data_IF_573315216571
#
_entry.id   IF_573315216571
#
_cell.length_a   1.000
_cell.length_b   1.000
_cell.length_c   1.000
_cell.angle_alpha   90.00
_cell.angle_beta   90.00
_cell.angle_gamma   90.00
#
_symmetry.space_group_name_H-M   'P 1'
#
loop_
_entity.id
_entity.type
_entity.pdbx_description
1 polymer ?
#
# COMPACT_ATOMS: atom_id res chain seq x y z
N UNK A 1 4.11 -10.45 13.63
CA UNK A 1 2.40 -10.18 12.94
C UNK A 1 1.54 -11.47 12.76
N UNK A 2 0.43 -10.73 12.86
CA UNK A 2 -1.29 -12.17 13.40
C UNK A 2 -1.13 -12.71 11.87
N UNK A 3 -1.28 -13.97 11.90
CA UNK A 3 -1.37 -14.36 10.75
C UNK A 3 -2.93 -14.92 10.93
N UNK A 4 -4.30 -14.87 10.03
CA UNK A 4 -5.17 -15.13 10.17
C UNK A 4 -6.23 -14.61 10.30
N UNK A 5 -7.29 -14.29 10.93
CA UNK A 5 -8.40 -13.52 11.20
C UNK A 5 -8.06 -12.35 12.06
N UNK A 6 -8.41 -11.42 11.33
CA UNK A 6 -8.34 -9.83 12.32
C UNK A 6 -10.28 -9.55 12.32
N UNK A 7 -11.07 -9.16 13.33
CA UNK A 7 -12.40 -9.30 13.55
C UNK A 7 -12.39 -7.50 12.97
N UNK A 8 -13.22 -7.23 12.36
CA UNK A 8 -14.03 -5.90 12.45
C UNK A 8 -14.02 -5.30 13.88
N UNK A 9 -13.93 -4.16 13.82
CA UNK A 9 -13.81 -3.40 14.99
C UNK A 9 -12.47 -3.45 15.85
N UNK A 10 -11.57 -3.73 15.65
CA UNK A 10 -10.17 -4.01 16.15
C UNK A 10 -9.17 -3.76 15.65
N UNK A 11 -8.61 -3.00 14.42
CA UNK A 11 -7.84 -2.07 14.11
C UNK A 11 -7.97 -0.92 13.94
N UNK A 12 -6.97 -0.09 14.68
CA UNK A 12 -6.85 1.48 14.99
C UNK A 12 -6.33 2.26 13.74
N UNK A 13 -6.79 3.58 12.75
CA UNK A 13 -5.85 3.96 12.12
C UNK A 13 -4.71 4.33 12.82
N UNK A 14 -3.70 4.42 12.10
CA UNK A 14 -2.53 5.08 13.06
C UNK A 14 -2.47 6.55 12.73
N UNK A 15 -3.21 7.28 12.13
CA UNK A 15 -3.19 8.87 12.40
C UNK A 15 -4.78 9.15 13.08
N UNK A 16 -5.07 7.99 14.11
CA UNK A 16 -6.01 8.69 15.02
C UNK A 16 -5.12 9.07 16.41
N UNK A 17 -4.00 8.57 16.79
CA UNK A 17 -3.06 8.76 17.31
C UNK A 17 -1.77 9.18 17.28
N UNK A 18 -1.53 9.86 16.35
CA UNK A 18 -0.21 10.26 16.11
C UNK A 18 -0.40 11.72 15.92
N UNK A 19 0.05 12.16 16.69
CA UNK A 19 0.43 13.86 16.56
C UNK A 19 0.67 14.33 15.44
N UNK A 20 1.38 13.85 14.59
CA UNK A 20 2.46 14.65 13.44
C UNK A 20 1.34 14.00 12.59
N UNK A 21 0.67 12.74 12.24
CA UNK A 21 -0.33 12.74 11.05
C UNK A 21 -1.62 13.75 11.51
N UNK A 22 -2.22 14.04 12.70
CA UNK A 22 -3.15 14.45 12.83
C UNK A 22 -2.87 16.52 12.62
N UNK A 23 -1.67 16.83 13.04
CA UNK A 23 -0.96 18.13 12.47
C UNK A 23 -1.21 18.53 10.99
N UNK A 24 -0.91 17.24 10.23
CA UNK A 24 -0.97 16.74 8.69
C UNK A 24 -1.93 17.21 8.17
N UNK A 25 -3.12 16.58 8.83
CA UNK A 25 -4.58 16.63 8.21
C UNK A 25 -5.27 17.88 8.44
N UNK A 26 -4.86 18.76 10.08
CA UNK A 26 -4.99 19.55 10.26
C UNK A 26 -5.00 20.85 9.31
N UNK A 27 -3.35 20.83 7.96
CA UNK A 27 -3.12 21.67 7.56
C UNK A 27 -3.47 21.44 5.87
N UNK A 28 -4.40 20.53 6.09
CA UNK A 28 -4.61 20.78 4.54
C UNK A 28 -5.72 21.85 4.29
N UNK A 29 -6.37 22.00 3.02
CA UNK A 29 -7.76 22.50 2.70
C UNK A 29 -8.79 21.81 2.83
N UNK A 30 -9.55 22.14 3.27
CA UNK A 30 -11.11 21.34 4.25
C UNK A 30 -11.45 20.51 2.68
N UNK A 31 -12.13 20.90 1.47
CA UNK A 31 -12.08 19.98 0.52
C UNK A 31 -11.15 18.67 0.03
N UNK A 32 -10.15 18.65 0.54
CA UNK A 32 -8.55 17.83 0.95
C UNK A 32 -8.49 17.24 1.95
N UNK A 33 -9.16 16.91 3.01
CA UNK A 33 -8.98 16.71 4.18
C UNK A 33 -9.66 15.33 4.30
N UNK A 34 -8.96 14.15 4.94
CA UNK A 34 -10.29 12.89 5.44
C UNK A 34 -10.83 12.82 6.17
N UNK A 35 -11.70 12.09 6.00
CA UNK A 35 -12.83 11.82 6.65
C UNK A 35 -12.53 11.56 8.32
N UNK A 36 -13.09 12.39 9.02
CA UNK A 36 -13.03 11.91 11.06
C UNK A 36 -13.13 10.46 10.84
N UNK A 37 -11.60 10.31 11.82
CA UNK A 37 -11.62 8.42 12.33
C UNK A 37 -12.47 8.65 13.60
N UNK A 38 -13.80 8.35 13.80
CA UNK A 38 -14.62 8.28 15.01
C UNK A 38 -13.97 6.88 16.24
N UNK A 39 -13.30 5.59 15.60
CA UNK A 39 -13.01 4.34 16.06
C UNK A 39 -11.98 3.33 15.06
N UNK A 40 -12.52 2.08 15.44
CA UNK A 40 -11.58 1.13 14.95
C UNK A 40 -12.35 1.21 13.40
N UNK A 41 -11.30 0.59 12.56
CA UNK A 41 -11.93 -0.02 11.14
C UNK A 41 -13.47 -0.75 11.31
N UNK A 42 -14.37 -0.51 10.93
CA UNK A 42 -15.27 -1.69 10.28
C UNK A 42 -15.02 -2.57 8.99
N UNK A 43 -13.72 -3.20 9.53
CA UNK A 43 -12.91 -3.77 8.42
C UNK A 43 -12.78 -5.25 9.14
N UNK A 44 -12.92 -6.43 8.60
CA UNK A 44 -12.37 -7.79 8.52
C UNK A 44 -11.07 -7.87 7.46
N UNK A 45 -10.01 -8.87 8.54
CA UNK A 45 -8.97 -8.57 7.36
C UNK A 45 -8.56 -10.48 7.60
N UNK A 46 -7.95 -10.88 6.71
CA UNK A 46 -7.42 -12.28 6.74
C UNK A 46 -5.71 -12.20 6.22
N UNK A 47 -5.33 -12.29 7.25
CA UNK A 47 -3.54 -12.85 6.83
C UNK A 47 -3.22 -13.85 6.90
N UNK A 48 -2.18 -13.87 5.42
CA UNK A 48 -1.90 -15.22 5.02
C UNK A 48 -0.64 -14.93 4.39
N UNK A 49 0.35 -15.63 5.09
CA UNK A 49 1.70 -15.17 4.75
C UNK A 49 2.02 -16.36 3.72
N UNK A 50 2.67 -15.34 2.41
CA UNK A 50 3.08 -15.67 1.03
C UNK A 50 5.06 -16.09 0.97
N UNK A 51 5.62 -17.03 0.22
CA UNK A 51 6.41 -16.85 -0.23
C UNK A 51 7.31 -17.82 0.63
N UNK A 52 8.51 -18.26 0.51
CA UNK A 52 9.20 -18.84 1.64
C UNK A 52 9.99 -18.10 2.76
N UNK A 53 9.77 -18.44 3.75
CA UNK A 53 10.20 -18.23 5.04
C UNK A 53 11.39 -18.39 5.44
N UNK A 54 12.38 -17.39 6.12
CA UNK A 54 14.21 -17.32 6.57
C UNK A 54 14.07 -18.75 7.32
N UNK A 55 14.97 -19.18 7.72
CA UNK A 55 15.06 -20.70 8.38
C UNK A 55 15.99 -20.11 9.70
N UNK A 56 16.38 -19.23 9.63
CA UNK A 56 17.04 -18.18 10.84
C UNK A 56 17.09 -16.98 10.44
N UNK A 57 17.20 -15.24 11.36
CA UNK A 57 17.15 -14.77 11.34
C UNK A 57 16.51 -13.34 12.79
N UNK A 58 15.64 -14.06 13.53
CA UNK A 58 14.83 -13.84 14.41
C UNK A 58 13.50 -13.02 13.60
N UNK A 59 12.75 -12.49 14.60
CA UNK A 59 11.72 -11.84 14.34
C UNK A 59 10.45 -13.17 14.09
N UNK A 60 10.23 -14.09 14.36
CA UNK A 60 9.57 -15.10 14.29
C UNK A 60 8.17 -14.77 14.55
N UNK A 61 7.67 -14.07 15.48
CA UNK A 61 6.31 -13.50 15.03
C UNK A 61 5.88 -13.03 13.59
N UNK A 62 7.16 -12.18 12.82
CA UNK A 62 7.07 -11.79 11.71
C UNK A 62 6.23 -12.75 10.82
N UNK A 63 6.79 -14.27 11.13
CA UNK A 63 6.85 -15.22 9.80
C UNK A 63 6.01 -16.44 10.30
N UNK A 64 4.79 -16.15 11.09
CA UNK A 64 4.46 -17.41 11.67
C UNK A 64 3.26 -18.09 10.78
N UNK A 65 3.44 -19.78 11.11
CA UNK A 65 2.37 -20.42 10.28
C UNK A 65 1.31 -19.87 9.65
N UNK A 66 0.81 -19.95 8.66
CA UNK A 66 -0.63 -19.74 8.11
C UNK A 66 -1.71 -20.46 8.92
N UNK A 67 -2.72 -20.03 9.18
CA UNK A 67 -3.64 -20.45 9.74
C UNK A 67 -4.61 -20.79 8.32
N UNK A 68 -5.25 -22.30 8.54
CA UNK A 68 -6.18 -22.60 7.58
C UNK A 68 -7.60 -23.18 8.12
N UNK A 69 -8.67 -22.25 7.79
CA UNK A 69 -9.98 -22.53 8.26
C UNK A 69 -10.61 -24.02 8.20
N UNK A 70 -10.98 -24.70 8.53
CA UNK A 70 -11.02 -26.10 8.78
C UNK A 70 -12.35 -25.96 7.76
N UNK A 71 -13.15 -24.92 7.85
CA UNK A 71 -14.83 -25.12 6.88
C UNK A 71 -14.35 -25.16 5.14
N UNK A 72 -13.11 -24.90 4.92
CA UNK A 72 -12.59 -24.55 3.56
C UNK A 72 -11.06 -24.87 3.26
N UNK A 73 -11.23 -26.77 2.82
CA UNK A 73 -10.23 -27.40 2.14
C UNK A 73 -8.62 -26.94 1.51
N UNK A 74 -9.93 -26.39 0.44
CA UNK A 74 -8.63 -25.58 -0.64
C UNK A 74 -8.50 -24.06 -0.46
N UNK A 75 -8.43 -23.57 0.80
CA UNK A 75 -8.38 -22.01 1.38
C UNK A 75 -6.58 -21.70 1.31
N UNK A 76 -5.76 -23.28 1.61
CA UNK A 76 -3.90 -23.11 1.02
C UNK A 76 -3.72 -22.55 -0.49
N UNK A 77 -4.17 -24.13 -1.18
CA UNK A 77 -3.91 -23.72 -2.59
C UNK A 77 -4.15 -22.40 -3.35
N UNK A 78 -6.01 -22.51 -2.70
CA UNK A 78 -6.34 -20.58 -3.47
C UNK A 78 -5.98 -19.34 -2.88
N UNK A 79 -5.45 -19.66 -1.53
CA UNK A 79 -4.35 -18.50 -1.17
C UNK A 79 -2.77 -18.10 -1.39
N UNK A 80 -2.21 -19.48 -1.31
CA UNK A 80 -0.85 -19.67 -2.33
C UNK A 80 -1.19 -19.17 -3.86
N UNK A 81 -1.85 -19.96 -4.74
CA UNK A 81 -1.87 -19.46 -5.87
C UNK A 81 -2.11 -17.96 -6.09
N UNK A 82 -2.78 -17.44 -5.75
CA UNK A 82 -3.23 -15.90 -6.06
C UNK A 82 -2.12 -15.26 -5.02
N UNK A 83 -1.17 -15.42 -3.74
CA UNK A 83 -0.94 -14.47 -3.42
C UNK A 83 0.80 -14.78 -4.07
N UNK A 84 0.80 -15.60 -4.78
CA UNK A 84 2.03 -15.93 -5.53
C UNK A 84 1.82 -15.03 -7.38
N UNK A 85 0.94 -14.78 -7.56
CA UNK A 85 1.03 -14.59 -8.83
C UNK A 85 0.96 -12.66 -8.30
N UNK A 86 0.53 -12.02 -7.27
CA UNK A 86 0.51 -10.90 -6.90
C UNK A 86 1.69 -10.58 -6.48
N UNK A 87 2.54 -11.53 -5.79
CA UNK A 87 3.68 -11.42 -5.22
C UNK A 87 4.73 -11.23 -6.81
N UNK A 88 4.53 -12.34 -7.91
CA UNK A 88 5.48 -12.35 -8.97
C UNK A 88 5.38 -10.53 -9.85
N UNK A 89 3.74 -9.95 -9.52
CA UNK A 89 3.79 -8.60 -10.32
C UNK A 89 4.29 -7.68 -9.34
N UNK A 90 4.01 -7.81 -8.43
CA UNK A 90 5.19 -6.64 -7.45
C UNK A 90 6.29 -6.70 -7.64
N UNK A 91 6.97 -7.63 -7.22
CA UNK A 91 8.42 -8.09 -7.42
C UNK A 91 8.74 -7.59 -9.02
N UNK A 92 8.30 -7.60 -10.08
CA UNK A 92 8.09 -7.07 -11.40
C UNK A 92 8.16 -5.51 -11.18
N UNK A 93 7.45 -4.64 -10.53
CA UNK A 93 7.39 -3.57 -10.57
C UNK A 93 8.05 -2.66 -9.57
N UNK A 94 8.46 -3.69 -8.51
CA UNK A 94 10.07 -3.43 -8.05
C UNK A 94 10.89 -3.32 -8.64
N UNK A 95 11.55 -4.06 -9.88
CA UNK A 95 12.66 -4.21 -10.55
C UNK A 95 12.67 -2.84 -11.80
N UNK A 96 11.23 -2.64 -12.10
CA UNK A 96 10.78 -1.58 -12.87
C UNK A 96 11.00 -0.10 -12.27
N UNK A 97 10.98 -0.40 -10.62
CA UNK A 97 10.84 0.95 -10.11
C UNK A 97 12.82 1.25 -10.18
N UNK A 98 13.40 0.18 -9.87
CA UNK A 98 14.64 0.14 -9.42
C UNK A 98 15.55 1.07 -10.43
N UNK A 99 15.07 0.70 -11.69
CA UNK A 99 15.49 0.45 -12.96
C UNK A 99 14.98 2.33 -13.17
N UNK A 100 13.99 2.80 -13.27
CA UNK A 100 13.71 3.93 -13.06
C UNK A 100 14.10 5.10 -12.10
N UNK A 101 14.51 4.88 -10.56
CA UNK A 101 15.31 5.28 -9.81
C UNK A 101 16.87 5.20 -10.76
N UNK A 102 17.05 4.84 -11.18
CA UNK A 102 18.56 4.16 -11.96
C UNK A 102 19.44 3.98 -10.79
N UNK A 103 19.07 3.12 -10.31
CA UNK A 103 19.41 1.55 -9.59
C UNK A 103 19.75 0.53 -9.96
N UNK A 104 20.36 -0.71 -9.81
CA UNK A 104 20.68 -1.73 -10.47
C UNK A 104 19.01 -2.88 -10.17
N UNK A 105 18.80 -3.22 -11.70
CA UNK A 105 17.30 -4.07 -11.99
C UNK A 105 16.63 -4.65 -10.27
N UNK A 106 17.50 -5.11 -9.53
CA UNK A 106 17.99 -6.07 -9.00
C UNK A 106 18.02 -5.42 -7.38
N UNK A 107 17.75 -3.96 -7.54
CA UNK A 107 18.00 -3.41 -5.88
C UNK A 107 17.13 -3.22 -5.02
N UNK A 108 15.73 -3.29 -5.40
CA UNK A 108 14.67 -3.42 -4.86
C UNK A 108 14.39 -4.91 -4.67
N UNK A 109 14.12 -5.80 -5.34
CA UNK A 109 13.52 -7.35 -5.36
C UNK A 109 14.33 -7.66 -4.48
N UNK A 110 16.06 -7.90 -4.70
CA UNK A 110 16.77 -8.86 -4.09
C UNK A 110 16.55 -8.25 -2.60
N UNK A 111 15.95 -7.34 -1.83
CA UNK A 111 15.75 -6.77 -0.50
C UNK A 111 14.31 -7.49 -0.27
N UNK A 112 13.29 -8.02 -0.99
CA UNK A 112 11.76 -8.61 -0.88
C UNK A 112 12.35 -10.02 -0.66
N UNK A 113 13.48 -11.02 -1.27
CA UNK A 113 14.04 -12.13 -1.03
C UNK A 113 14.21 -12.78 0.22
N UNK A 114 12.75 -13.61 0.90
CA UNK A 114 12.54 -13.94 2.42
C UNK A 114 11.66 -13.25 3.26
N UNK A 115 11.27 -11.98 2.43
CA UNK A 115 10.41 -10.87 3.02
C UNK A 115 9.06 -11.17 3.44
N UNK A 116 8.63 -11.15 4.60
CA UNK A 116 7.11 -11.13 5.35
C UNK A 116 6.17 -10.57 4.50
N UNK A 117 5.87 -11.14 3.22
CA UNK A 117 4.81 -10.91 2.79
C UNK A 117 3.67 -11.15 3.27
N UNK A 118 2.62 -10.28 2.98
CA UNK A 118 0.93 -10.91 3.38
C UNK A 118 0.03 -10.31 1.87
N UNK A 119 -0.80 -11.67 1.74
CA UNK A 119 -1.74 -11.57 1.00
C UNK A 119 -2.82 -11.46 2.02
N UNK A 120 -3.34 -10.52 1.99
CA UNK A 120 -4.65 -9.86 2.90
C UNK A 120 -6.10 -9.36 2.17
N UNK A 121 -6.55 -10.61 2.00
CA UNK A 121 -8.12 -9.59 1.58
C UNK A 121 -8.50 -9.27 3.07
N UNK A 122 -9.36 -8.00 2.92
CA UNK A 122 -10.04 -7.38 3.56
C UNK A 122 -11.18 -6.81 3.26
N UNK A 123 -12.48 -7.42 3.72
CA UNK A 123 -13.57 -7.03 3.69
C UNK A 123 -14.59 -6.59 4.95
N UNK A 124 -15.32 -5.23 4.33
CA UNK A 124 -16.14 -5.02 5.57
C UNK A 124 -17.83 -5.06 4.45
N UNK A 125 -19.02 -5.67 5.83
CA UNK A 125 -20.10 -5.83 5.24
C UNK A 125 -20.93 -4.55 4.76
N UNK A 126 -21.35 -4.61 4.09
CA UNK A 126 -22.58 -3.86 3.13
C UNK A 126 -23.72 -4.17 3.21
N UNK A 127 -24.20 -4.95 3.96
CA UNK A 127 -25.53 -5.14 4.11
C UNK A 127 -25.79 -4.29 5.04
N UNK A 128 -27.59 -4.10 4.67
CA UNK A 128 -28.66 -3.17 5.73
C UNK A 128 -28.73 -3.43 6.69
N UNK A 129 -28.17 -4.76 7.37
CA UNK A 129 -28.24 -5.10 8.79
C UNK A 129 -26.71 -4.66 9.19
N UNK A 130 -25.45 -4.17 8.90
CA UNK A 130 -24.59 -3.75 9.36
C UNK A 130 -23.88 -2.79 10.18
N UNK A 131 -24.87 -1.47 9.55
CA UNK A 131 -25.10 -0.49 9.65
C UNK A 131 -24.08 0.35 9.03
N UNK A 132 -23.17 -0.50 8.28
CA UNK A 132 -21.76 0.74 7.72
C UNK A 132 -22.04 1.28 6.41
N UNK A 133 -23.64 0.78 6.03
CA UNK A 133 -23.94 1.11 3.82
C UNK A 133 -24.33 2.61 4.39
N UNK A 134 -24.07 3.81 5.28
CA UNK A 134 -24.17 4.79 5.34
C UNK A 134 -23.06 5.71 4.47
N UNK A 135 -23.43 6.60 3.27
CA UNK A 135 -22.85 7.83 2.94
C UNK A 135 -21.91 8.36 4.35
N UNK A 136 -20.19 8.51 3.72
CA UNK A 136 -19.53 8.71 5.00
C UNK A 136 -18.95 7.95 5.63
N UNK A 137 -19.02 7.15 6.16
CA UNK A 137 -18.73 5.92 6.97
C UNK A 137 -17.49 5.39 6.25
N UNK A 138 -16.49 5.86 7.29
CA UNK A 138 -15.43 5.05 7.37
C UNK A 138 -14.95 3.61 7.02
N UNK A 139 -14.75 2.88 6.16
CA UNK A 139 -13.83 1.84 6.44
C UNK A 139 -12.84 1.10 6.88
N UNK A 140 -11.58 2.30 6.16
CA UNK A 140 -10.73 2.34 6.30
C UNK A 140 -10.19 3.64 6.56
N UNK A 141 -9.64 3.90 7.63
CA UNK A 141 -9.57 5.66 8.10
C UNK A 141 -7.95 6.05 7.75
N UNK A 142 -7.67 7.31 7.18
CA UNK A 142 -6.52 8.03 6.64
C UNK A 142 -5.56 7.50 7.52
N UNK A 143 -4.35 6.57 6.01
CA UNK A 143 -3.17 5.56 7.09
C UNK A 143 -2.31 5.63 5.72
N UNK A 144 -0.65 5.37 6.08
CA UNK A 144 0.10 4.73 4.88
C UNK A 144 0.57 3.14 5.45
N UNK A 145 0.67 2.47 4.49
CA UNK A 145 0.88 1.12 4.71
C UNK A 145 2.51 1.03 4.81
N UNK A 146 2.66 -0.19 5.91
CA UNK A 146 4.19 -0.03 6.18
C UNK A 146 5.33 -0.64 5.82
N UNK A 147 4.84 -1.30 4.87
CA UNK A 147 5.63 -2.33 3.68
C UNK A 147 6.52 -1.70 2.58
N UNK A 148 6.70 -2.64 1.79
CA UNK A 148 7.66 -1.75 0.50
C UNK A 148 6.52 -1.25 -0.32
N UNK A 149 6.00 -1.85 -0.58
CA UNK A 149 4.56 -1.92 -1.69
C UNK A 149 3.56 -2.67 -1.47
N UNK A 150 2.39 -2.54 -1.94
CA UNK A 150 1.19 -2.64 -1.91
C UNK A 150 0.26 -2.86 -2.92
N UNK A 151 0.11 -4.01 -3.40
CA UNK A 151 -0.72 -4.33 -4.58
C UNK A 151 -2.16 -5.02 -4.27
N UNK A 152 -3.20 -4.23 -4.94
CA UNK A 152 -4.69 -4.39 -4.63
C UNK A 152 -5.14 -4.76 -6.12
N UNK A 153 -5.67 -5.72 -5.64
CA UNK A 153 -7.02 -6.26 -6.86
C UNK A 153 -8.42 -5.09 -6.68
N UNK A 154 -8.90 -5.13 -8.10
CA UNK A 154 -10.08 -4.62 -8.32
C UNK A 154 -11.30 -4.25 -7.12
N UNK A 155 -11.93 -4.04 -6.14
CA UNK A 155 -13.02 -4.04 -5.76
C UNK A 155 -14.20 -3.90 -6.88
N UNK A 156 -15.19 -4.58 -6.32
CA UNK A 156 -16.57 -4.44 -6.88
C UNK A 156 -17.21 -2.88 -6.32
N UNK A 157 -16.89 -2.62 -5.43
CA UNK A 157 -17.53 -1.14 -4.78
C UNK A 157 -16.57 -0.14 -4.76
N UNK A 158 -16.92 1.28 -5.13
CA UNK A 158 -15.64 2.30 -4.73
C UNK A 158 -15.70 2.72 -3.54
N UNK A 159 -15.19 3.63 -3.22
CA UNK A 159 -14.49 4.94 -1.85
C UNK A 159 -13.26 4.48 -1.45
N UNK A 160 -12.45 4.17 -2.55
CA UNK A 160 -10.94 4.02 -2.07
C UNK A 160 -10.38 5.66 -2.66
N UNK A 161 -9.87 6.54 -1.65
CA UNK A 161 -9.33 7.18 -2.15
C UNK A 161 -7.61 7.43 -1.61
N UNK A 162 -7.13 8.51 -2.54
CA UNK A 162 -5.28 8.88 -2.09
C UNK A 162 -5.15 10.02 -2.12
N UNK A 163 -4.32 10.64 -1.71
CA UNK A 163 -3.22 12.29 -1.23
C UNK A 163 -2.52 12.30 -2.30
N UNK A 164 -2.18 13.26 -2.95
CA UNK A 164 -1.48 12.89 -4.16
C UNK A 164 -0.50 14.20 -3.43
N UNK A 165 0.96 14.19 -3.81
CA UNK A 165 1.74 15.16 -3.14
C UNK A 165 1.71 16.51 -2.71
N UNK A 166 0.86 16.76 -3.82
CA UNK A 166 0.21 18.40 -3.46
C UNK A 166 -0.94 18.56 -2.38
N UNK A 167 -1.12 17.06 -1.53
CA UNK A 167 -2.03 17.28 -0.92
C UNK A 167 -3.55 16.92 -1.26
N UNK A 168 -3.59 16.86 -2.81
CA UNK A 168 -5.40 17.06 -3.05
C UNK A 168 -5.49 15.52 -3.03
N UNK A 169 -6.47 15.24 -2.53
CA UNK A 169 -7.64 14.06 -2.52
C UNK A 169 -8.39 13.45 -3.67
N UNK A 170 -7.96 12.71 -4.34
CA UNK A 170 -8.08 11.68 -5.67
C UNK A 170 -8.97 10.47 -5.55
N UNK A 171 -10.28 10.40 -6.01
CA UNK A 171 -10.78 8.79 -5.97
C UNK A 171 -10.08 7.60 -6.79
N UNK A 172 -9.72 6.63 -6.36
CA UNK A 172 -9.27 5.54 -7.10
C UNK A 172 -10.01 5.02 -8.08
N UNK A 173 -10.00 5.09 -9.41
CA UNK A 173 -10.54 3.66 -10.29
C UNK A 173 -9.57 3.26 -10.88
N UNK A 174 -9.72 1.73 -10.58
CA UNK A 174 -8.95 0.56 -11.36
C UNK A 174 -10.12 0.36 -12.64
N UNK A 175 -8.65 0.62 -13.79
CA UNK A 175 -9.30 -0.23 -14.54
C UNK A 175 -9.90 -1.92 -14.91
N UNK A 176 -10.68 -2.25 -15.26
CA UNK A 176 -10.32 -3.55 -15.81
C UNK A 176 -9.28 -4.57 -16.40
N UNK A 177 -8.54 -5.25 -15.83
CA UNK A 177 -7.28 -5.83 -16.26
C UNK A 177 -6.46 -5.71 -15.52
N UNK A 178 -5.92 -4.36 -14.50
CA UNK A 178 -5.36 -3.79 -13.78
C UNK A 178 -5.13 -3.83 -12.38
N UNK A 179 -4.11 -3.67 -11.80
CA UNK A 179 -4.19 -3.35 -10.84
C UNK A 179 -3.26 -2.61 -10.12
N UNK A 180 -3.47 -1.74 -8.70
CA UNK A 180 -3.00 -0.73 -8.18
C UNK A 180 -1.77 -1.13 -7.20
N UNK A 181 -0.51 -0.42 -7.39
CA UNK A 181 0.55 -0.50 -6.71
C UNK A 181 0.17 0.74 -5.93
N UNK A 182 0.66 0.71 -4.63
CA UNK A 182 0.97 2.01 -3.84
C UNK A 182 2.40 1.77 -3.29
N UNK A 183 3.10 2.52 -2.91
CA UNK A 183 4.63 2.83 -1.87
C UNK A 183 4.10 2.59 -0.52
N UNK A 184 4.84 1.61 0.13
CA UNK A 184 4.79 1.86 1.54
C UNK A 184 5.65 2.44 1.90
N UNK A 185 6.20 2.88 3.85
CA UNK A 185 7.01 3.34 4.41
C UNK A 185 8.48 2.99 3.89
N UNK A 186 8.58 1.77 3.70
CA UNK A 186 9.96 1.25 3.47
C UNK A 186 10.60 1.72 1.96
N UNK A 187 10.21 1.86 1.01
CA UNK A 187 10.22 2.61 -0.19
C UNK A 187 10.50 4.23 0.50
N UNK A 188 10.11 4.71 1.05
CA UNK A 188 10.34 6.23 1.74
C UNK A 188 11.57 6.42 2.31
N UNK A 189 11.86 5.21 2.94
CA UNK A 189 13.54 4.98 3.91
C UNK A 189 14.50 4.60 2.70
N UNK A 190 13.87 3.74 1.32
CA UNK A 190 15.01 3.11 0.90
C UNK A 190 15.57 4.40 -0.54
N UNK A 191 14.47 5.56 -0.38
CA UNK A 191 14.70 6.35 -1.67
C UNK A 191 14.78 7.84 -0.49
N UNK A 192 15.12 7.54 0.82
CA UNK A 192 15.58 9.11 0.99
C UNK A 192 15.00 9.91 1.07
N UNK A 193 13.51 9.40 1.08
CA UNK A 193 12.15 10.10 1.32
C UNK A 193 11.64 10.52 -0.05
N UNK A 194 12.26 10.57 -1.29
CA UNK A 194 12.32 11.09 -3.00
C UNK A 194 10.83 10.61 -3.26
N UNK A 195 10.59 8.79 -2.42
CA UNK A 195 9.21 8.62 -2.75
C UNK A 195 8.51 8.37 -1.50
N UNK A 196 7.48 9.24 -0.99
CA UNK A 196 7.37 9.58 0.46
C UNK A 196 6.25 8.82 0.31
N UNK A 197 5.86 8.09 1.83
CA UNK A 197 4.96 7.60 2.00
C UNK A 197 3.90 8.40 2.74
N UNK A 198 4.54 9.62 3.04
CA UNK A 198 3.92 11.17 3.25
C UNK A 198 4.70 12.08 3.96
N UNK A 199 4.88 13.22 3.81
CA UNK A 199 5.06 14.57 4.71
C UNK A 199 4.83 15.58 3.69
N UNK A 200 3.61 16.41 4.61
CA UNK A 200 3.74 17.77 3.45
C UNK A 200 4.77 18.42 4.42
N UNK A 201 6.05 19.02 3.12
CA UNK A 201 6.81 19.97 3.82
C UNK A 201 6.18 21.33 3.23
N UNK A 202 6.29 21.91 4.68
CA UNK A 202 5.91 23.20 4.25
C UNK A 202 6.97 24.91 3.64
N UNK A 203 7.77 23.80 2.94
CA UNK A 203 8.80 24.68 2.10
C UNK A 203 8.39 24.89 0.42
N UNK A 204 8.41 26.55 0.22
CA UNK A 204 7.73 26.74 -0.93
C UNK A 204 9.06 26.12 -2.44
N UNK A 205 7.96 25.32 -3.52
CA UNK A 205 9.05 24.90 -4.04
C UNK A 205 10.35 25.67 -4.66
N UNK A 206 11.04 25.67 -5.10
CA UNK A 206 11.98 26.34 -5.36
C UNK A 206 11.93 26.10 -7.25
N UNK A 207 12.18 26.96 -7.61
CA UNK A 207 11.81 27.00 -9.32
C UNK A 207 13.20 26.62 -9.61
N UNK A 208 13.33 25.50 -10.23
CA UNK A 208 14.20 25.14 -11.17
C UNK A 208 13.74 25.43 -12.48
N UNK A 209 14.44 26.69 -13.21
CA UNK A 209 14.32 27.03 -14.37
C UNK A 209 15.43 26.67 -15.23
N UNK A 210 15.24 25.98 -16.22
CA UNK A 210 16.46 25.32 -17.63
C UNK A 210 16.28 24.05 -17.94
N UNK A 211 15.36 24.44 -19.20
CA UNK A 211 15.36 22.72 -20.18
C UNK A 211 16.80 22.06 -20.74
N UNK A 212 17.05 21.25 -21.22
CA UNK A 212 18.35 20.72 -22.18
C UNK A 212 17.87 19.42 -21.91
N UNK A 213 17.87 19.22 -23.65
CA UNK A 213 18.35 18.10 -24.22
C UNK A 213 18.05 16.53 -23.86
N UNK A 214 17.38 16.04 -25.01
CA UNK A 214 17.26 14.38 -24.76
C UNK A 214 17.76 14.07 -26.22
N UNK A 215 18.77 12.92 -26.30
CA UNK A 215 19.24 12.56 -27.46
C UNK A 215 18.12 11.13 -27.55
N UNK A 216 17.58 10.75 -28.58
CA UNK A 216 17.17 9.67 -28.57
C UNK A 216 17.59 8.22 -29.03
N UNK A 217 17.62 7.48 -28.08
CA UNK A 217 18.40 5.83 -29.03
C UNK A 217 18.06 5.22 -28.10
N UNK A 218 16.80 4.41 -27.98
CA UNK A 218 17.06 2.73 -28.12
C UNK A 218 15.50 2.53 -28.59
N UNK A 219 15.97 1.50 -29.68
CA UNK A 219 15.14 1.05 -30.64
C UNK A 219 14.73 -0.78 -29.76
N UNK A 220 13.75 -0.94 -29.23
CA UNK A 220 13.15 -2.20 -28.93
C UNK A 220 11.75 -2.41 -29.65
N UNK A 221 11.13 -3.22 -30.30
CA UNK A 221 10.32 -3.54 -30.84
C UNK A 221 9.15 -3.74 -30.52
N UNK A 222 7.78 -2.89 -31.05
CA UNK A 222 6.89 -2.98 -30.18
C UNK A 222 5.62 -3.89 -31.00
N UNK A 223 5.54 -5.07 -30.21
CA UNK A 223 4.53 -5.89 -30.38
C UNK A 223 3.85 -6.54 -29.51
N UNK A 224 3.64 -6.35 -28.49
CA UNK A 224 3.17 -6.42 -27.15
C UNK A 224 2.50 -5.56 -25.87
N UNK A 225 1.49 -4.94 -25.88
CA UNK A 225 0.60 -4.22 -24.92
C UNK A 225 0.64 -2.94 -24.97
N UNK A 226 -0.61 -2.40 -26.01
CA UNK A 226 -0.49 -0.82 -26.26
C UNK A 226 -1.35 -0.48 -24.35
N UNK A 227 -2.15 -1.64 -24.18
CA UNK A 227 -2.58 -1.18 -22.66
C UNK A 227 -1.77 -0.80 -21.85
N UNK A 228 -0.72 -1.42 -21.66
CA UNK A 228 0.22 -1.44 -20.14
C UNK A 228 0.76 -0.09 -20.50
N UNK A 229 1.28 0.38 -21.82
CA UNK A 229 2.00 1.58 -22.13
C UNK A 229 0.78 3.04 -21.56
N UNK A 230 -0.15 2.75 -21.19
CA UNK A 230 -1.16 4.08 -20.35
C UNK A 230 -0.87 4.34 -19.07
N UNK A 231 -0.37 2.81 -18.46
CA UNK A 231 -0.63 3.06 -17.13
C UNK A 231 1.01 2.93 -17.17
N UNK A 232 2.05 2.51 -17.93
CA UNK A 232 4.24 3.05 -17.96
C UNK A 232 3.78 3.98 -18.09
N UNK A 233 3.51 4.63 -19.23
CA UNK A 233 3.45 6.12 -19.43
C UNK A 233 3.44 6.99 -18.00
N UNK A 234 2.43 6.80 -17.16
CA UNK A 234 2.46 7.72 -15.93
C UNK A 234 3.06 6.97 -14.63
N UNK A 235 4.04 5.71 -14.48
CA UNK A 235 5.47 5.72 -13.86
C UNK A 235 6.31 5.98 -14.96
N UNK A 236 6.50 6.26 -16.28
CA UNK A 236 8.13 6.60 -16.86
C UNK A 236 7.76 8.23 -17.06
N UNK A 237 6.89 8.68 -17.54
CA UNK A 237 6.93 10.00 -18.12
C UNK A 237 6.68 11.23 -16.59
N UNK A 238 6.37 10.30 -15.34
CA UNK A 238 6.52 11.16 -13.94
C UNK A 238 8.29 11.33 -14.29
N UNK A 239 8.78 12.05 -15.13
CA UNK A 239 9.98 13.21 -14.93
C UNK A 239 9.81 13.30 -13.89
N UNK A 240 10.84 13.28 -12.64
CA UNK A 240 10.67 13.94 -11.39
C UNK A 240 9.58 14.28 -10.71
N UNK A 241 8.33 13.99 -11.30
CA UNK A 241 7.44 14.44 -10.34
C UNK A 241 6.86 13.33 -9.94
N UNK A 242 7.89 12.77 -9.12
CA UNK A 242 7.67 11.15 -8.39
C UNK A 242 6.51 11.87 -6.64
N UNK A 243 5.22 11.76 -7.60
CA UNK A 243 4.13 11.69 -6.57
C UNK A 243 3.45 10.55 -6.05
N UNK A 244 4.44 9.95 -4.70
CA UNK A 244 3.52 9.22 -4.09
C UNK A 244 3.19 9.82 -2.61
N UNK A 245 2.07 9.19 -2.69
CA UNK A 245 1.53 9.40 -1.18
C UNK A 245 0.96 8.20 -1.11
N UNK A 246 1.57 7.01 -0.30
CA UNK A 246 0.99 5.83 0.22
C UNK A 246 -0.46 6.20 0.66
N UNK A 247 -0.50 7.10 1.38
CA UNK A 247 -1.77 7.72 1.92
C UNK A 247 -3.27 7.65 1.49
N UNK A 248 -4.25 6.60 2.19
CA UNK A 248 -5.36 6.47 1.61
C UNK A 248 -5.97 6.48 2.63
N UNK A 249 -7.88 6.62 2.27
CA UNK A 249 -9.01 5.72 3.19
C UNK A 249 -9.90 5.27 2.28
N UNK A 250 -10.82 4.55 2.99
CA UNK A 250 -11.58 3.65 2.14
C UNK A 250 -13.17 4.60 2.93
N UNK A 251 -14.39 4.82 2.16
CA UNK A 251 -15.14 5.37 2.41
C UNK A 251 -16.39 5.09 1.75
N UNK A 252 -17.33 4.83 2.44
CA UNK A 252 -19.20 4.54 1.44
C UNK A 252 -19.30 6.03 0.84
N UNK A 253 -19.58 5.92 -0.40
CA UNK A 253 -19.81 6.99 -1.35
C UNK A 253 -21.23 6.51 -1.50
N UNK A 254 -22.07 7.27 -1.98
CA UNK A 254 -23.55 7.24 -2.99
C UNK A 254 -23.36 6.46 -3.60
N UNK A 255 -22.81 6.25 -4.83
CA UNK A 255 -21.93 4.85 -5.89
C UNK A 255 -21.65 3.73 -5.07
N UNK A 256 -20.95 3.77 -3.67
CA UNK A 256 -21.27 2.46 -3.13
C UNK A 256 -22.13 1.59 -2.82
N UNK A 257 -23.69 2.62 -2.20
CA UNK A 257 -24.47 2.45 -1.70
C UNK A 257 -25.43 1.90 -2.97
N UNK A 258 -25.44 2.72 -3.95
CA UNK A 258 -25.89 1.80 -5.05
C UNK A 258 -25.30 1.33 -5.70
N UNK A 259 -24.17 0.66 -5.76
CA UNK A 259 -23.36 -0.69 -5.84
C UNK A 259 -24.06 -1.88 -5.29
N UNK A 260 -24.20 -1.47 -3.78
CA UNK A 260 -24.75 -2.42 -2.76
C UNK A 260 -26.48 -3.19 -2.99
N UNK A 261 -26.84 -2.05 -3.38
CA UNK A 261 -28.52 -2.16 -3.90
C UNK A 261 -28.52 -3.22 -5.25
N UNK A 262 -27.48 -2.87 -6.04
CA UNK A 262 -27.42 -3.57 -7.27
C UNK A 262 -27.35 -4.87 -6.90
N UNK A 263 -26.49 -5.00 -6.06
CA UNK A 263 -25.61 -6.44 -5.61
C UNK A 263 -26.87 -7.27 -4.88
N UNK A 264 -27.19 -6.35 -4.05
CA UNK A 264 -28.66 -7.25 -3.13
C UNK A 264 -29.90 -7.68 -4.02
N UNK A 265 -30.20 -6.27 -4.68
CA UNK A 265 -31.76 -6.86 -6.35
C UNK A 265 -30.84 -8.36 -6.73
N UNK A 266 -29.59 -8.52 -7.16
CA UNK A 266 -29.00 -9.94 -8.03
C UNK A 266 -28.91 -10.85 -7.22
N UNK A 267 -29.45 -10.81 -6.05
CA UNK A 267 -29.26 -11.86 -5.07
C UNK A 267 -26.92 -12.28 -4.78
N UNK A 268 -26.39 -10.98 -4.54
CA UNK A 268 -25.09 -11.20 -4.66
C UNK A 268 -24.88 -11.05 -3.52
N UNK A 269 -23.44 -11.06 -2.70
CA UNK A 269 -23.56 -10.78 -1.53
C UNK A 269 -23.04 -9.50 -1.14
N UNK A 270 -23.10 -8.27 -0.67
CA UNK A 270 -22.90 -7.04 0.00
C UNK A 270 -21.63 -6.94 0.51
N UNK A 271 -20.43 -7.76 0.09
CA UNK A 271 -19.27 -7.64 0.89
C UNK A 271 -18.18 -6.71 0.20
N UNK A 272 -17.74 -5.77 0.83
CA UNK A 272 -17.11 -5.13 -0.12
C UNK A 272 -14.94 -5.97 0.11
N UNK A 273 -15.24 -6.45 -0.59
CA UNK A 273 -13.70 -6.99 -0.49
C UNK A 273 -12.71 -6.24 -1.49
N UNK A 274 -11.30 -6.34 -0.93
CA UNK A 274 -10.15 -5.57 -1.45
C UNK A 274 -9.45 -7.24 -1.39
N UNK A 275 -8.73 -7.29 -2.50
CA UNK A 275 -7.79 -8.61 -2.28
C UNK A 275 -6.84 -7.89 -2.18
N UNK A 276 -5.65 -7.43 -1.33
CA UNK A 276 -4.64 -7.03 -1.03
C UNK A 276 -3.31 -7.90 -0.93
N UNK A 277 -2.17 -7.47 -1.54
CA UNK A 277 -1.12 -7.76 -0.83
C UNK A 277 -0.14 -7.17 -0.50
N UNK A 278 0.63 -7.06 0.26
CA UNK A 278 1.68 -6.42 1.23
C UNK A 278 3.07 -7.08 1.12
N UNK A 279 3.85 -6.50 0.40
CA UNK A 279 5.37 -6.72 0.34
C UNK A 279 6.35 -6.20 0.37
N UNK A 280 7.20 -6.86 1.62
CA UNK A 280 7.84 -6.39 2.25
C UNK A 280 9.30 -6.65 1.89
N UNK A 281 10.47 -5.48 2.13
CA UNK A 281 11.96 -5.83 2.94
C UNK A 281 12.08 -7.11 3.94
N UNK A 282 12.69 -8.09 4.08
CA UNK A 282 12.84 -8.94 4.42
C UNK A 282 13.66 -8.70 5.62
N UNK A 283 12.93 -8.74 6.91
CA UNK A 283 13.15 -8.61 8.16
C UNK A 283 14.92 -8.42 8.85
N UNK A 284 15.51 -9.00 8.17
CA UNK A 284 17.00 -8.91 8.71
C UNK A 284 17.77 -8.06 7.52
N UNK A 285 17.07 -7.84 6.67
CA UNK A 285 17.67 -6.48 5.91
C UNK A 285 17.97 -5.15 6.19
N UNK A 286 18.58 -4.34 6.35
CA UNK A 286 18.52 -2.55 6.86
C UNK A 286 18.14 -1.77 5.96
N UNK A 287 17.22 -1.21 6.07
CA UNK A 287 16.37 0.10 5.44
C UNK A 287 16.85 1.17 5.70
N UNK A 288 17.55 2.10 4.56
CA UNK A 288 18.34 3.15 4.28
C UNK A 288 18.39 3.89 2.89
N UNK A 289 18.71 5.05 2.89
CA UNK A 289 18.58 5.31 1.57
C UNK A 289 19.68 4.57 0.45
N UNK A 290 19.41 4.01 -0.65
CA UNK A 290 19.94 3.27 -1.60
C UNK A 290 20.89 4.70 -2.32
N UNK A 291 21.91 3.97 -3.13
CA UNK A 291 22.62 4.38 -4.37
C UNK A 291 22.83 6.23 -4.27
N UNK A 292 22.10 6.86 -5.14
CA UNK A 292 21.91 8.32 -5.55
C UNK A 292 21.07 9.01 -4.30
N UNK A 293 20.59 8.35 -3.42
CA UNK A 293 19.80 8.90 -2.64
C UNK A 293 20.25 8.88 -1.21
N UNK A 294 21.59 8.12 -1.26
CA UNK A 294 22.21 7.78 0.48
C UNK A 294 22.89 9.19 0.53
N UNK A 295 22.27 10.36 0.58
CA UNK A 295 23.01 12.26 0.93
C UNK A 295 22.77 11.86 2.25
N UNK A 296 23.97 13.09 2.74
CA UNK A 296 23.95 13.27 3.86
C UNK A 296 22.44 13.69 4.99
N UNK A 297 21.67 14.23 4.00
CA UNK A 297 20.63 14.70 4.71
C UNK A 297 19.32 13.46 4.60
N UNK A 298 19.76 13.00 3.54
CA UNK A 298 18.64 11.51 4.00
C UNK A 298 18.97 10.51 5.08
N UNK A 299 20.35 10.22 5.22
CA UNK A 299 20.92 9.08 6.22
C UNK A 299 20.67 9.88 7.53
N UNK A 300 20.55 10.95 7.31
CA UNK A 300 20.62 11.98 9.08
C UNK A 300 18.87 11.55 9.63
N UNK A 301 18.21 12.01 8.23
CA UNK A 301 16.31 11.84 8.09
C UNK A 301 15.62 10.57 8.25
N UNK A 302 16.48 9.42 7.74
CA UNK A 302 16.74 7.96 7.91
C UNK A 302 17.24 7.29 8.53
N UNK A 303 17.91 7.17 9.37
CA UNK A 303 19.12 6.41 10.28
C UNK A 303 19.05 5.24 9.82
N UNK A 304 19.60 4.37 9.63
CA UNK A 304 19.68 2.85 9.66
C UNK A 304 18.90 2.29 10.26
N UNK A 305 17.92 1.15 9.87
CA UNK A 305 17.07 0.06 10.70
C UNK A 305 16.74 -0.93 9.83
N UNK A 306 16.43 -1.94 11.13
CA UNK A 306 16.10 -3.09 10.28
C UNK A 306 14.64 -2.98 9.71
N UNK A 307 14.52 -3.89 8.85
CA UNK A 307 13.05 -4.03 8.03
C UNK A 307 11.88 -4.33 9.31
N UNK A 308 12.61 -5.42 9.97
CA UNK A 308 11.61 -6.23 10.96
C UNK A 308 11.32 -5.19 12.46
N UNK A 309 12.65 -4.34 12.71
CA UNK A 309 12.27 -3.53 13.72
C UNK A 309 11.50 -2.39 13.14
N UNK A 310 11.50 -1.70 11.95
CA UNK A 310 10.11 -1.02 11.82
C UNK A 310 9.42 -1.84 11.69
N UNK A 311 8.85 -2.86 10.97
CA UNK A 311 7.89 -3.01 11.06
C UNK A 311 7.29 -3.73 12.86
N UNK A 312 7.81 -4.11 13.42
CA UNK A 312 7.76 -4.49 14.86
C UNK A 312 6.98 -2.70 15.57
N UNK A 313 7.66 -1.44 15.46
CA UNK A 313 7.43 -0.35 15.99
C UNK A 313 5.62 0.07 15.71
N UNK A 314 5.82 -0.21 14.17
CA UNK A 314 4.59 0.31 13.32
C UNK A 314 3.63 -0.99 14.28
N UNK A 315 3.44 -1.64 13.87
CA UNK A 315 2.56 -2.81 14.62
C UNK A 315 2.28 -2.40 16.30
N UNK A 316 3.11 -1.79 16.92
CA UNK A 316 2.62 -1.66 18.65
C UNK A 316 2.11 -0.19 18.42
N UNK A 317 2.51 1.01 17.78
CA UNK A 317 2.01 1.87 17.24
C UNK A 317 0.13 1.56 17.09
N UNK A 318 -0.35 0.50 16.85
CA UNK A 318 -1.43 0.35 15.66
C UNK A 318 -2.59 -0.37 16.70
N UNK A 319 -1.94 -0.94 17.55
CA UNK A 319 -2.21 -1.78 18.82
C UNK A 319 -2.46 -3.68 18.12
N UNK A 320 -1.56 -3.71 17.26
CA UNK A 320 -1.45 -5.28 16.62
C UNK A 320 -0.10 -6.22 17.28
N UNK A 321 0.17 -5.63 17.59
CA UNK A 321 1.31 -6.55 18.36
C UNK A 321 1.28 -6.30 20.12
N UNK A 322 1.21 -7.04 20.46
CA UNK A 322 1.19 -7.28 22.23
C UNK A 322 2.72 -6.98 22.66
N UNK A 323 2.44 -5.70 23.46
CA UNK A 323 3.75 -5.22 24.35
C UNK A 323 4.83 -6.38 24.83
#
# INVERSE_FOLDING_TARGET
MQVGATPSLVEIPICKTDDECQKSIASMPDEHKPLEITGPDPKWRFLWRIGERPKEGGFEALNAEPVVPKAFPQWRETMDTWGQLMLQSVTTCAQMAAVGFGLPRDALSSLMELGPHLLAPTGSDLSTRSGWRTPGTVLAGYHNDLNLFTIHGKSRYPGLHVWLRDGTKMQVKIPDGCLLVQAGMQIERLTGGAVQAVRLSTSPPRTCATAAHISPALNVPVSLCSRVRTSLRALVLARWAVRPQGMHEVVVLPSTVEAAERQEAAGRPTWRISSTLFAHVASAKELRPLGKFATKEALERFPPISAGEQVTNVLKKINLAKS
#
